data_IF_623587254282
#
_entry.id   IF_623587254282
#
_cell.length_a   1.000
_cell.length_b   1.000
_cell.length_c   1.000
_cell.angle_alpha   90.00
_cell.angle_beta   90.00
_cell.angle_gamma   90.00
#
_symmetry.space_group_name_H-M   'P 1'
#
loop_
_entity.id
_entity.type
_entity.pdbx_description
1 polymer ?
#
# COMPACT_ATOMS: atom_id res chain seq x y z
N UNK A 1 -22.75 1.49 -22.48
CA UNK A 1 -22.43 2.15 -21.07
C UNK A 1 -21.54 1.40 -20.12
N UNK A 2 -20.67 2.17 -20.68
CA UNK A 2 -19.57 2.69 -19.47
C UNK A 2 -19.32 2.70 -17.96
N UNK A 3 -18.85 1.41 -18.17
CA UNK A 3 -18.52 0.84 -16.55
C UNK A 3 -17.01 -0.28 -16.52
N UNK A 4 -16.45 0.01 -17.88
CA UNK A 4 -14.82 -0.49 -18.28
C UNK A 4 -13.52 -0.34 -18.37
N UNK A 5 -13.88 1.41 -18.83
CA UNK A 5 -12.57 2.06 -18.89
C UNK A 5 -12.05 3.07 -17.78
N UNK A 6 -12.66 3.34 -16.69
CA UNK A 6 -12.56 4.00 -16.09
C UNK A 6 -11.33 3.31 -14.53
N UNK A 7 -11.25 2.26 -14.81
CA UNK A 7 -10.11 1.41 -13.66
C UNK A 7 -8.77 1.48 -14.45
N UNK A 8 -8.85 2.01 -15.42
CA UNK A 8 -7.18 1.89 -16.60
C UNK A 8 -6.06 3.18 -15.89
N UNK A 9 -6.80 4.17 -15.63
CA UNK A 9 -6.36 5.77 -15.90
C UNK A 9 -5.35 5.67 -14.44
N UNK A 10 -5.14 4.75 -13.48
CA UNK A 10 -4.52 5.01 -12.26
C UNK A 10 -3.55 3.70 -12.55
N UNK A 11 -2.21 3.76 -13.23
CA UNK A 11 -1.42 2.83 -13.33
C UNK A 11 -0.47 2.90 -12.17
N UNK A 12 -0.83 3.25 -11.41
CA UNK A 12 -0.68 2.72 -9.82
C UNK A 12 -0.87 1.61 -9.26
N UNK A 13 -0.06 0.50 -10.10
CA UNK A 13 -0.82 -1.44 -9.68
C UNK A 13 -1.58 -0.82 -8.27
N UNK A 14 -2.42 -1.88 -8.84
CA UNK A 14 -3.68 -1.74 -6.94
C UNK A 14 -2.74 -2.82 -5.92
N UNK A 15 -1.90 -3.39 -6.81
CA UNK A 15 -0.79 -4.57 -6.11
C UNK A 15 0.00 -3.24 -5.38
N UNK A 16 0.65 -2.28 -5.59
CA UNK A 16 1.44 -1.61 -4.69
C UNK A 16 1.04 -0.91 -3.64
N UNK A 17 -0.52 -0.90 -3.92
CA UNK A 17 -1.11 0.01 -2.68
C UNK A 17 -1.58 -1.13 -1.67
N UNK A 18 -1.60 -2.48 -2.27
CA UNK A 18 -2.13 -3.22 -1.61
C UNK A 18 -1.11 -3.72 -0.57
N UNK A 19 0.21 -3.81 -0.98
CA UNK A 19 1.57 -4.22 -0.87
C UNK A 19 1.75 -3.08 0.65
N UNK A 20 1.62 -1.83 -0.02
CA UNK A 20 2.06 -0.90 1.27
C UNK A 20 0.76 -0.82 2.61
N UNK A 21 -0.09 -1.49 1.72
CA UNK A 21 -1.15 -1.73 3.30
C UNK A 21 -0.79 -2.56 3.75
N UNK A 22 -0.43 -3.71 3.37
CA UNK A 22 0.16 -5.24 3.94
C UNK A 22 1.05 -4.71 4.74
N UNK A 23 2.06 -4.06 4.42
CA UNK A 23 3.43 -3.33 4.98
C UNK A 23 3.02 -2.74 6.23
N UNK A 24 2.09 -1.96 6.12
CA UNK A 24 1.66 -0.83 7.05
C UNK A 24 1.29 -1.73 8.47
N UNK A 25 0.36 -2.52 7.93
CA UNK A 25 -0.30 -3.65 8.65
C UNK A 25 0.58 -4.57 9.30
N UNK A 26 1.56 -4.66 8.95
CA UNK A 26 2.67 -6.06 9.72
C UNK A 26 3.34 -4.93 10.85
N UNK A 27 3.70 -3.38 10.52
CA UNK A 27 5.02 -2.60 11.32
C UNK A 27 3.26 -2.33 12.65
N UNK A 28 2.47 -2.47 11.95
CA UNK A 28 1.22 -2.28 13.09
C UNK A 28 1.02 -3.30 13.99
N UNK A 29 1.19 -3.98 14.01
CA UNK A 29 1.34 -5.67 14.48
C UNK A 29 2.71 -5.60 15.22
N UNK A 30 3.89 -5.28 14.72
CA UNK A 30 4.71 -5.26 15.51
C UNK A 30 4.91 -4.09 16.49
N UNK A 31 4.39 -2.77 15.98
CA UNK A 31 4.18 -2.00 17.25
C UNK A 31 2.84 -2.46 18.17
N UNK A 32 2.64 -3.32 18.10
CA UNK A 32 1.19 -3.56 19.35
C UNK A 32 0.27 -2.51 18.88
N UNK A 33 -0.12 -2.40 17.70
CA UNK A 33 -1.19 -1.20 17.75
C UNK A 33 -2.00 -2.02 16.63
N UNK A 34 -3.53 -1.57 17.49
CA UNK A 34 -4.85 -2.51 16.66
C UNK A 34 -5.03 -1.88 15.26
N UNK A 35 -4.73 -0.61 15.56
CA UNK A 35 -5.06 0.36 14.33
C UNK A 35 -3.77 0.79 13.31
N UNK A 36 -4.06 0.83 11.95
CA UNK A 36 -2.92 1.17 11.13
C UNK A 36 -3.02 2.88 11.44
N UNK A 37 -1.72 3.51 12.08
CA UNK A 37 -1.93 5.24 12.36
C UNK A 37 -1.18 5.39 11.14
N UNK A 38 -0.93 6.80 10.78
CA UNK A 38 -0.33 7.48 9.76
C UNK A 38 1.00 7.11 10.33
N UNK A 39 1.56 6.81 11.22
CA UNK A 39 3.07 6.55 11.35
C UNK A 39 3.59 5.44 10.94
N UNK A 40 2.75 4.19 10.37
CA UNK A 40 2.83 2.72 10.49
C UNK A 40 3.18 3.11 8.73
N UNK A 41 1.90 3.60 8.85
CA UNK A 41 1.83 4.15 6.93
C UNK A 41 3.04 5.04 6.48
N UNK A 42 3.65 5.70 7.01
CA UNK A 42 5.37 6.49 6.34
C UNK A 42 6.29 5.39 6.73
N UNK A 43 6.41 4.39 7.99
CA UNK A 43 7.39 3.13 7.89
C UNK A 43 6.80 2.27 6.91
N UNK A 44 6.08 2.01 6.25
CA UNK A 44 5.34 1.06 5.14
C UNK A 44 5.99 1.95 4.24
N UNK A 45 5.94 3.28 4.13
CA UNK A 45 6.67 4.06 2.32
C UNK A 45 7.36 4.12 2.76
N UNK A 46 8.49 4.53 3.52
CA UNK A 46 10.70 4.22 3.97
C UNK A 46 10.80 2.97 3.67
N UNK A 47 10.09 1.76 4.21
CA UNK A 47 10.32 0.37 3.75
C UNK A 47 10.90 0.11 2.28
N UNK A 48 9.89 0.70 1.72
CA UNK A 48 10.13 0.81 0.00
C UNK A 48 11.07 -0.31 -0.45
N UNK A 49 10.34 -1.70 -0.61
CA UNK A 49 11.03 -2.94 -1.15
C UNK A 49 11.02 -2.47 -2.17
N UNK A 50 12.30 -2.08 -3.20
CA UNK A 50 12.10 -1.92 -4.53
C UNK A 50 11.18 -2.10 -5.33
N UNK A 51 10.06 -1.06 -5.47
CA UNK A 51 8.74 -1.31 -5.99
C UNK A 51 9.23 -1.67 -7.56
N UNK A 52 8.86 -2.86 -7.98
CA UNK A 52 9.42 -3.64 -9.01
C UNK A 52 9.23 -3.00 -10.02
N UNK A 53 10.42 -2.14 -10.53
CA UNK A 53 10.88 -1.98 -11.72
C UNK A 53 11.26 -3.18 -12.58
N UNK A 54 10.12 -3.92 -13.31
CA UNK A 54 10.35 -5.07 -14.19
C UNK A 54 9.34 -5.02 -14.66
#
# INVERSE_FOLDING_TARGET
MLKKTAMRQLQLTARAYHRVLKLSRTIADLAGSEAITQVHLAEALQYRPKLELM
#
